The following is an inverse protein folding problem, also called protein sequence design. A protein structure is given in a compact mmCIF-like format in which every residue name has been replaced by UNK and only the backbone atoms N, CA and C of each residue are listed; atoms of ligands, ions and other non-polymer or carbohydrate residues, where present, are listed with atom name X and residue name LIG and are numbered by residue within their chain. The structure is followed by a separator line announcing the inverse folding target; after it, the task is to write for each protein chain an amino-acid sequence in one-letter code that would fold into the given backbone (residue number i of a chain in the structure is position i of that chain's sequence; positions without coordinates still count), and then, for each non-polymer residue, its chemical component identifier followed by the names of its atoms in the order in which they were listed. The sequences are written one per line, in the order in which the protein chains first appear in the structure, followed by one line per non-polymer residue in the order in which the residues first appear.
data_IF_539846629866
#
_entry.id   IF_539846629866
#
_cell.length_a   1.000
_cell.length_b   1.000
_cell.length_c   1.000
_cell.angle_alpha   90.00
_cell.angle_beta   90.00
_cell.angle_gamma   90.00
#
_symmetry.space_group_name_H-M   'P 1'
#
loop_
_entity.id
_entity.type
_entity.pdbx_description
1 polymer ?
#
# COMPACT_ATOMS: atom_id res chain seq x y z
N UNK A 1 -26.76 16.98 9.82
CA UNK A 1 -25.58 16.25 8.78
C UNK A 1 -25.86 14.79 7.97
N UNK A 2 -25.48 14.56 7.19
CA UNK A 2 -26.11 13.47 6.14
C UNK A 2 -25.21 12.43 6.41
N UNK A 3 -25.08 10.84 6.40
CA UNK A 3 -24.31 9.78 5.76
C UNK A 3 -24.82 9.13 4.88
N UNK A 4 -23.93 9.16 3.92
CA UNK A 4 -23.87 8.61 2.70
C UNK A 4 -23.17 7.10 2.39
N UNK A 5 -23.75 6.27 2.82
CA UNK A 5 -23.31 4.80 2.25
C UNK A 5 -23.21 4.32 0.78
N UNK A 6 -22.23 3.47 0.38
CA UNK A 6 -21.67 3.67 -0.86
C UNK A 6 -21.38 1.93 -1.14
N UNK A 7 -22.52 1.15 -1.20
CA UNK A 7 -22.01 -0.17 -1.80
C UNK A 7 -21.74 -0.45 -3.08
N UNK A 8 -20.11 -0.82 -3.47
CA UNK A 8 -19.47 -0.49 -5.27
C UNK A 8 -19.28 -1.41 -5.38
N UNK A 9 -19.52 -1.75 -6.72
CA UNK A 9 -19.42 -2.84 -7.70
C UNK A 9 -18.61 -2.71 -8.89
N UNK A 10 -18.43 -3.39 -9.59
CA UNK A 10 -17.75 -3.35 -10.97
C UNK A 10 -18.33 -2.27 -11.94
N UNK A 11 -19.72 -2.10 -11.93
CA UNK A 11 -20.17 -1.62 -13.03
C UNK A 11 -21.62 -1.04 -12.18
N UNK A 12 -21.71 -0.86 -11.31
CA UNK A 12 -23.29 0.04 -10.52
C UNK A 12 -22.53 0.13 -9.54
N UNK A 13 -22.95 1.30 -8.52
CA UNK A 13 -22.69 1.46 -7.07
C UNK A 13 -23.87 2.13 -6.83
N UNK A 14 -24.52 1.70 -5.40
CA UNK A 14 -25.79 1.68 -4.84
C UNK A 14 -25.15 2.51 -3.51
N UNK A 15 -26.03 3.50 -3.51
CA UNK A 15 -26.07 4.50 -2.68
C UNK A 15 -27.40 5.08 -1.33
N UNK A 16 -27.01 4.96 -0.73
CA UNK A 16 -28.42 5.38 0.60
C UNK A 16 -27.50 6.53 1.72
N UNK A 17 -28.66 7.46 1.70
CA UNK A 17 -28.36 8.83 2.66
C UNK A 17 -29.20 8.32 3.57
N UNK A 18 -28.65 8.81 4.81
CA UNK A 18 -29.32 8.81 5.99
C UNK A 18 -29.13 9.69 7.07
N UNK A 19 -30.42 10.30 7.28
CA UNK A 19 -29.51 11.48 8.36
C UNK A 19 -29.36 11.00 9.83
N UNK A 20 -28.00 11.55 10.09
CA UNK A 20 -27.60 11.36 11.33
C UNK A 20 -28.06 11.35 12.50
N UNK A 21 -28.88 12.30 12.63
CA UNK A 21 -29.50 12.33 14.08
C UNK A 21 -30.78 11.53 14.55
N UNK A 22 -31.72 11.24 13.08
CA UNK A 22 -32.83 10.54 13.07
C UNK A 22 -32.91 9.08 12.89
N UNK A 23 -31.68 8.81 12.13
CA UNK A 23 -31.51 7.67 11.26
C UNK A 23 -32.66 7.24 10.12
N UNK A 24 -33.23 8.43 10.00
CA UNK A 24 -33.89 7.73 8.65
C UNK A 24 -33.58 8.22 7.27
N UNK A 25 -34.11 7.53 6.06
CA UNK A 25 -33.93 7.09 4.71
C UNK A 25 -33.89 8.55 4.23
N UNK A 26 -33.20 9.35 3.53
CA UNK A 26 -33.51 10.63 2.77
C UNK A 26 -33.58 10.45 1.61
N UNK A 27 -32.89 9.25 1.09
CA UNK A 27 -32.77 9.19 -0.39
C UNK A 27 -31.46 7.69 -0.20
N UNK A 28 -32.15 7.12 -1.73
CA UNK A 28 -31.60 5.87 -2.17
C UNK A 28 -31.08 6.28 -3.60
N UNK A 29 -29.93 5.79 -4.46
CA UNK A 29 -29.75 5.75 -5.78
C UNK A 29 -28.97 4.82 -6.12
N UNK A 30 -28.95 4.38 -7.22
CA UNK A 30 -28.14 3.31 -8.37
C UNK A 30 -27.75 4.40 -9.44
N UNK A 31 -26.29 4.39 -9.52
CA UNK A 31 -24.92 5.18 -10.04
C UNK A 31 -24.42 3.89 -11.31
N UNK A 32 -24.02 4.35 -12.40
CA UNK A 32 -23.21 3.51 -13.14
C UNK A 32 -21.51 3.79 -12.80
N UNK A 33 -20.66 3.04 -12.24
CA UNK A 33 -19.83 3.29 -12.28
C UNK A 33 -18.50 4.16 -12.89
N UNK A 34 -18.77 5.00 -13.73
CA UNK A 34 -18.26 5.32 -14.64
C UNK A 34 -18.07 7.24 -13.95
N UNK A 35 -17.30 7.99 -14.97
CA UNK A 35 -17.32 9.22 -14.30
C UNK A 35 -19.09 9.93 -14.47
N UNK A 36 -19.51 10.28 -15.50
CA UNK A 36 -21.03 10.70 -15.78
C UNK A 36 -22.04 9.87 -14.58
N UNK A 37 -21.61 8.89 -14.12
CA UNK A 37 -22.25 8.31 -13.05
C UNK A 37 -21.48 8.48 -11.09
N UNK A 38 -20.81 9.08 -11.19
CA UNK A 38 -19.59 9.88 -10.20
C UNK A 38 -20.05 11.17 -9.94
N UNK A 39 -20.20 12.20 -11.20
CA UNK A 39 -20.56 13.20 -11.31
C UNK A 39 -22.38 13.48 -10.86
N UNK A 40 -23.00 12.21 -11.25
CA UNK A 40 -24.32 12.33 -10.91
C UNK A 40 -24.35 12.10 -9.21
N UNK A 41 -23.87 11.52 -9.03
CA UNK A 41 -23.59 11.03 -7.28
C UNK A 41 -23.15 12.42 -6.65
N UNK A 42 -22.28 13.06 -6.89
CA UNK A 42 -22.20 14.27 -6.19
C UNK A 42 -22.79 15.40 -6.55
N UNK A 43 -23.74 15.26 -7.92
CA UNK A 43 -24.98 16.57 -7.70
C UNK A 43 -26.13 15.95 -6.94
N UNK A 44 -26.26 14.69 -6.92
CA UNK A 44 -27.48 14.35 -5.96
C UNK A 44 -27.25 14.59 -5.03
N UNK A 45 -25.64 14.14 -4.22
CA UNK A 45 -25.80 14.49 -2.42
C UNK A 45 -25.86 15.61 -2.15
N UNK A 46 -25.23 17.09 -3.11
CA UNK A 46 -25.55 18.53 -3.13
C UNK A 46 -27.13 18.26 -2.65
N UNK A 47 -27.67 17.95 -3.28
CA UNK A 47 -29.33 18.06 -3.51
C UNK A 47 -30.03 17.88 -2.11
N UNK A 48 -29.26 16.53 -1.41
CA UNK A 48 -29.96 16.49 0.02
C UNK A 48 -29.60 17.18 1.32
N UNK A 49 -28.96 18.49 0.92
CA UNK A 49 -28.86 19.49 2.18
C UNK A 49 -27.74 19.41 3.24
N UNK A 50 -27.05 20.17 3.41
CA UNK A 50 -26.62 19.96 4.61
C UNK A 50 -24.88 19.39 4.49
N UNK A 51 -24.30 19.23 6.20
CA UNK A 51 -23.54 18.63 6.03
C UNK A 51 -23.21 17.28 5.79
N UNK A 52 -22.17 17.33 5.26
CA UNK A 52 -22.34 15.08 4.26
C UNK A 52 -21.20 14.73 4.35
N UNK A 53 -21.34 13.32 4.58
CA UNK A 53 -20.03 12.54 4.72
C UNK A 53 -20.76 10.75 4.05
N UNK A 54 -19.49 10.55 3.27
CA UNK A 54 -19.33 9.58 2.23
C UNK A 54 -19.11 8.18 3.26
N UNK A 55 -19.84 7.40 3.27
CA UNK A 55 -19.47 5.86 4.32
C UNK A 55 -18.99 4.61 2.85
N UNK A 56 -17.82 4.95 2.78
CA UNK A 56 -17.45 3.58 1.50
C UNK A 56 -16.64 2.00 1.81
N UNK A 57 -17.50 1.16 2.03
CA UNK A 57 -16.46 -0.02 2.19
C UNK A 57 -15.08 -0.09 1.79
N UNK A 58 -14.59 -0.25 2.24
CA UNK A 58 -12.69 -0.63 1.90
C UNK A 58 -12.19 -1.67 0.86
N UNK A 59 -13.04 -1.51 -0.31
CA UNK A 59 -13.14 -2.52 -1.35
C UNK A 59 -12.29 -1.38 -2.67
N UNK A 60 -11.08 -1.29 -2.39
CA UNK A 60 -10.31 -0.32 -2.93
C UNK A 60 -10.43 -0.74 -4.28
N UNK A 61 -10.30 -1.46 -4.71
CA UNK A 61 -10.31 -2.23 -6.22
C UNK A 61 -11.68 -1.92 -6.88
N UNK A 62 -12.30 -1.72 -6.49
CA UNK A 62 -13.64 -1.24 -7.20
C UNK A 62 -13.99 0.04 -6.52
N UNK A 63 -13.98 0.77 -5.35
CA UNK A 63 -14.14 1.57 -4.66
C UNK A 63 -13.63 3.12 -5.13
N UNK A 64 -12.22 2.97 -6.02
CA UNK A 64 -11.26 3.78 -5.74
C UNK A 64 -11.53 4.86 -7.30
N UNK A 65 -12.32 4.86 -8.03
CA UNK A 65 -12.70 5.66 -8.92
C UNK A 65 -13.50 6.56 -8.49
N UNK A 66 -14.88 6.04 -7.52
CA UNK A 66 -15.47 6.95 -6.83
C UNK A 66 -15.02 7.82 -5.96
N UNK A 67 -14.23 7.24 -4.81
CA UNK A 67 -13.45 7.75 -4.44
C UNK A 67 -12.88 8.62 -4.42
N UNK A 68 -11.62 8.64 -5.92
CA UNK A 68 -11.44 9.66 -6.76
C UNK A 68 -12.00 11.06 -7.11
N UNK A 69 -13.05 10.63 -7.49
CA UNK A 69 -14.45 11.27 -7.75
C UNK A 69 -14.86 12.65 -6.68
N UNK A 70 -15.24 11.89 -5.52
CA UNK A 70 -15.89 12.47 -4.11
C UNK A 70 -14.73 13.30 -3.62
N UNK A 71 -13.34 13.18 -3.47
CA UNK A 71 -12.52 14.00 -3.10
C UNK A 71 -12.09 14.80 -4.18
N UNK A 72 -12.18 14.89 -5.53
CA UNK A 72 -11.69 15.81 -5.93
C UNK A 72 -13.11 16.97 -5.95
N UNK A 73 -14.21 16.22 -5.67
CA UNK A 73 -15.44 17.59 -5.28
C UNK A 73 -15.43 18.03 -4.03
N UNK A 74 -14.41 17.48 -3.40
CA UNK A 74 -13.80 18.17 -1.91
C UNK A 74 -15.09 17.71 -0.78
N UNK A 75 -15.73 16.30 -1.02
CA UNK A 75 -16.34 16.06 -0.01
C UNK A 75 -15.79 14.97 0.92
N UNK A 76 -16.16 15.20 2.03
CA UNK A 76 -15.21 14.27 3.12
C UNK A 76 -15.89 12.91 3.08
N UNK A 77 -15.32 11.73 3.06
CA UNK A 77 -15.23 10.00 2.51
C UNK A 77 -14.46 9.85 3.87
N UNK A 78 -15.28 8.69 4.51
CA UNK A 78 -15.14 7.69 5.57
C UNK A 78 -14.95 6.62 4.78
N UNK A 79 -13.91 5.08 5.71
CA UNK A 79 -13.98 4.09 4.91
C UNK A 79 -14.09 3.19 6.13
N UNK A 80 -15.04 2.09 5.97
CA UNK A 80 -15.23 1.06 6.80
C UNK A 80 -14.53 -0.10 5.97
N UNK A 81 -14.05 -1.13 7.55
CA UNK A 81 -13.68 -2.34 7.27
C UNK A 81 -14.83 -3.30 6.53
N UNK A 82 -14.93 -4.02 5.96
CA UNK A 82 -15.76 -5.16 5.36
C UNK A 82 -16.60 -5.52 6.69
N UNK A 83 -15.65 -6.48 7.43
CA UNK A 83 -15.87 -7.05 8.47
C UNK A 83 -16.75 -6.34 10.08
N UNK A 84 -16.55 -5.04 10.14
CA UNK A 84 -17.38 -4.20 10.78
C UNK A 84 -19.22 -3.99 10.18
N UNK A 85 -19.01 -3.68 9.05
CA UNK A 85 -20.21 -3.31 7.89
C UNK A 85 -21.00 -4.88 8.04
N UNK A 86 -19.93 -5.91 8.07
CA UNK A 86 -20.96 -7.33 8.03
C UNK A 86 -21.75 -7.72 8.89
N UNK A 87 -21.27 -6.83 9.87
CA UNK A 87 -21.64 -7.09 11.51
C UNK A 87 -23.04 -6.54 11.46
N UNK A 88 -23.11 -5.09 11.20
CA UNK A 88 -24.13 -4.22 11.13
C UNK A 88 -25.33 -5.25 10.48
N UNK A 89 -25.29 -5.75 8.94
CA UNK A 89 -26.05 -6.72 8.15
C UNK A 89 -26.79 -7.47 8.77
N UNK A 90 -26.39 -8.07 10.25
CA UNK A 90 -27.35 -9.35 11.10
C UNK A 90 -27.80 -8.71 12.09
N UNK A 91 -27.80 -7.29 11.96
CA UNK A 91 -28.58 -6.76 13.04
C UNK A 91 -30.16 -6.05 12.17
N UNK A 92 -30.40 -5.88 10.71
CA UNK A 92 -31.36 -5.17 10.29
C UNK A 92 -32.80 -6.52 9.94
N UNK A 93 -34.27 -5.95 10.40
CA UNK A 93 -35.13 -6.56 10.23
C UNK A 93 -35.33 -6.55 8.88
N UNK A 94 -34.99 -6.31 7.95
CA UNK A 94 -35.05 -6.19 6.38
C UNK A 94 -34.28 -7.90 6.13
N UNK A 95 -34.96 -9.00 5.85
CA UNK A 95 -34.40 -10.42 5.18
C UNK A 95 -34.43 -10.28 3.85
N UNK A 96 -32.71 -10.33 3.44
CA UNK A 96 -32.83 -10.02 2.19
C UNK A 96 -31.33 -9.76 1.77
N UNK A 97 -30.94 -10.07 0.32
CA UNK A 97 -29.49 -9.55 -0.31
C UNK A 97 -30.03 -8.71 -1.52
N UNK A 98 -29.95 -6.97 -1.52
CA UNK A 98 -29.57 -6.06 -1.77
C UNK A 98 -28.62 -5.38 -1.57
N UNK A 99 -28.10 -4.64 -3.35
CA UNK A 99 -27.01 -3.79 -3.20
C UNK A 99 -27.15 -2.37 -2.29
N UNK A 100 -28.61 -2.05 -2.24
CA UNK A 100 -29.25 -1.15 -1.45
C UNK A 100 -29.29 -1.40 -0.18
N UNK A 101 -29.70 -2.43 0.48
CA UNK A 101 -29.62 -2.21 1.58
C UNK A 101 -28.57 -2.63 1.92
N UNK A 102 -27.21 -3.07 1.26
CA UNK A 102 -25.43 -2.73 1.41
C UNK A 102 -25.30 -1.55 2.09
N UNK A 103 -26.04 -0.93 1.09
CA UNK A 103 -25.63 0.77 0.90
C UNK A 103 -26.10 1.43 2.41
N UNK A 104 -27.23 1.21 2.38
CA UNK A 104 -28.19 1.18 3.43
C UNK A 104 -27.06 0.77 4.78
N UNK A 105 -26.85 -0.37 4.94
CA UNK A 105 -26.44 -0.70 6.24
C UNK A 105 -24.89 -0.13 6.33
N UNK A 106 -24.48 0.18 5.24
CA UNK A 106 -22.85 1.12 5.41
C UNK A 106 -23.15 2.07 5.98
N UNK A 107 -24.28 3.19 5.52
CA UNK A 107 -24.57 4.45 6.16
C UNK A 107 -25.01 4.05 7.64
N UNK A 108 -25.63 3.14 8.22
CA UNK A 108 -26.19 2.94 9.49
C UNK A 108 -25.06 2.79 10.38
N UNK A 109 -23.87 2.04 9.68
CA UNK A 109 -22.96 1.50 10.62
C UNK A 109 -22.19 2.33 11.23
N UNK A 110 -22.15 3.49 10.10
CA UNK A 110 -20.98 4.51 10.50
C UNK A 110 -21.70 5.54 11.34
N UNK A 111 -23.29 5.79 11.23
CA UNK A 111 -23.85 6.43 12.22
C UNK A 111 -23.76 5.90 13.84
N UNK A 112 -24.09 4.58 13.69
CA UNK A 112 -24.16 3.57 14.70
C UNK A 112 -22.31 4.06 15.39
N UNK A 113 -21.89 3.59 15.05
CA UNK A 113 -20.30 3.58 15.79
C UNK A 113 -19.79 5.16 16.17
N UNK A 114 -20.28 5.84 15.34
CA UNK A 114 -19.85 7.13 15.32
C UNK A 114 -18.54 7.57 14.12
N UNK A 115 -19.02 8.53 13.46
CA UNK A 115 -18.17 8.49 11.93
C UNK A 115 -16.44 8.95 12.45
N UNK A 116 -16.36 9.90 13.61
CA UNK A 116 -14.99 9.85 14.05
C UNK A 116 -14.19 8.33 14.34
N UNK A 117 -14.74 6.99 14.55
CA UNK A 117 -14.12 6.13 14.55
C UNK A 117 -13.80 5.31 13.16
N UNK A 118 -13.79 6.14 11.67
CA UNK A 118 -13.52 5.66 10.76
C UNK A 118 -12.88 6.57 10.32
N UNK A 119 -11.42 5.64 9.69
CA UNK A 119 -9.98 6.46 8.99
C UNK A 119 -10.91 7.34 7.64
N UNK A 120 -10.61 8.57 7.85
CA UNK A 120 -11.00 9.16 6.91
C UNK A 120 -9.85 8.91 5.62
N UNK A 121 -10.57 8.78 4.38
CA UNK A 121 -10.15 8.79 2.95
C UNK A 121 -9.04 9.55 2.48
N UNK A 122 -8.45 9.66 2.36
CA UNK A 122 -6.90 10.33 1.62
C UNK A 122 -6.19 9.68 0.08
N UNK A 123 -6.33 10.79 -0.41
CA UNK A 123 -5.69 10.38 -1.81
C UNK A 123 -4.21 10.92 -1.80
N UNK A 124 -3.11 9.80 -1.90
CA UNK A 124 -2.08 9.78 -1.52
C UNK A 124 -1.48 9.16 -2.94
N UNK A 125 -1.73 9.53 -4.14
CA UNK A 125 -1.14 8.72 -5.43
C UNK A 125 0.07 8.02 -5.34
N UNK A 126 1.50 8.77 -5.13
CA UNK A 126 2.37 8.44 -4.46
C UNK A 126 2.49 7.20 -4.06
N UNK A 127 1.97 7.15 -2.54
CA UNK A 127 1.64 5.97 -2.24
C UNK A 127 0.80 4.86 -2.24
N UNK A 128 -0.04 5.18 -3.34
CA UNK A 128 -1.06 4.29 -4.15
C UNK A 128 0.55 3.76 -5.28
N UNK A 129 1.24 4.40 -5.98
CA UNK A 129 2.29 3.65 -6.77
C UNK A 129 2.36 2.60 -5.99
N UNK A 130 3.51 3.44 -5.19
CA UNK A 130 4.73 2.39 -4.04
C UNK A 130 3.90 1.00 -3.72
N UNK A 131 2.53 1.13 -3.77
CA UNK A 131 1.71 -0.23 -3.02
C UNK A 131 1.48 -1.08 -4.10
N UNK A 132 1.05 -0.50 -5.52
CA UNK A 132 0.83 -1.47 -6.58
C UNK A 132 2.16 -1.76 -7.26
N UNK A 133 3.80 -1.72 -7.24
CA UNK A 133 3.89 -1.50 -7.78
C UNK A 133 5.11 -2.86 -6.22
N UNK A 134 4.47 -2.90 -5.11
CA UNK A 134 4.88 -3.16 -3.96
C UNK A 134 4.04 -5.02 -4.37
N UNK A 135 3.01 -4.74 -4.31
CA UNK A 135 2.04 -5.93 -4.71
C UNK A 135 2.58 -7.08 -5.56
N UNK A 136 2.50 -6.13 -6.80
CA UNK A 136 3.05 -6.98 -8.28
C UNK A 136 4.33 -7.68 -7.93
N UNK A 137 5.34 -6.31 -7.20
CA UNK A 137 6.77 -7.36 -7.08
C UNK A 137 6.22 -8.87 -6.21
N UNK A 138 5.50 -8.75 -4.76
CA UNK A 138 5.05 -9.80 -4.27
C UNK A 138 4.29 -11.19 -4.86
N UNK A 139 3.87 -10.75 -5.80
CA UNK A 139 2.91 -11.61 -6.82
C UNK A 139 4.15 -12.67 -8.06
N UNK A 140 5.43 -11.91 -8.16
CA UNK A 140 6.32 -12.12 -8.68
C UNK A 140 7.08 -13.43 -8.21
N UNK A 141 6.98 -12.57 -6.81
CA UNK A 141 7.88 -13.39 -5.48
C UNK A 141 7.51 -15.06 -5.56
N UNK A 142 5.79 -14.86 -5.45
CA UNK A 142 4.77 -16.04 -5.09
C UNK A 142 5.30 -17.07 -6.35
N UNK A 143 5.55 -16.55 -7.79
CA UNK A 143 5.40 -17.34 -8.82
C UNK A 143 6.69 -17.83 -8.55
N UNK A 144 7.87 -16.93 -8.35
CA UNK A 144 9.20 -17.96 -8.58
C UNK A 144 9.84 -18.96 -7.45
N UNK A 145 8.48 -18.34 -6.39
CA UNK A 145 8.56 -19.80 -5.41
C UNK A 145 7.98 -21.10 -6.08
N UNK A 146 6.70 -20.77 -6.85
CA UNK A 146 6.07 -21.93 -7.14
C UNK A 146 7.09 -22.61 -8.07
N UNK A 147 8.01 -21.48 -8.91
CA UNK A 147 8.45 -22.58 -9.96
C UNK A 147 10.12 -23.02 -9.45
N UNK A 148 10.85 -22.37 -8.38
CA UNK A 148 11.52 -23.11 -7.76
C UNK A 148 10.76 -24.63 -7.12
N UNK A 149 9.61 -24.30 -6.43
CA UNK A 149 9.20 -26.12 -5.93
C UNK A 149 9.01 -26.48 -7.24
N UNK A 150 8.46 -26.49 -8.35
CA UNK A 150 8.87 -27.58 -9.69
C UNK A 150 9.33 -27.50 -9.73
N UNK A 151 10.66 -26.82 -10.37
CA UNK A 151 11.68 -26.98 -10.71
C UNK A 151 12.81 -28.51 -9.61
N UNK A 152 12.86 -28.10 -8.61
CA UNK A 152 13.12 -29.20 -7.55
C UNK A 152 12.48 -30.38 -7.80
N UNK A 153 11.36 -30.48 -8.06
CA UNK A 153 10.79 -31.59 -8.61
C UNK A 153 10.74 -32.58 -9.74
N UNK A 154 11.54 -31.69 -10.85
CA UNK A 154 11.93 -32.31 -12.02
C UNK A 154 13.75 -32.91 -11.59
N UNK A 155 14.47 -32.01 -10.84
CA UNK A 155 15.64 -32.40 -10.44
C UNK A 155 15.48 -33.35 -9.87
N UNK A 156 14.90 -33.73 -8.70
CA UNK A 156 14.55 -35.53 -7.66
C UNK A 156 14.67 -36.44 -8.74
N UNK A 157 14.15 -36.41 -10.23
CA UNK A 157 13.99 -37.37 -10.65
C UNK A 157 15.13 -37.37 -12.31
N UNK A 158 15.53 -36.02 -12.79
CA UNK A 158 16.86 -36.17 -13.53
C UNK A 158 17.82 -36.66 -12.88
N UNK A 159 18.06 -35.74 -11.52
CA UNK A 159 19.45 -35.83 -11.20
C UNK A 159 19.42 -35.54 -9.70
N UNK A 160 18.84 -36.24 -8.62
CA UNK A 160 18.52 -36.96 -7.12
C UNK A 160 20.05 -36.22 -5.92
N UNK A 161 21.12 -36.57 -6.85
CA UNK A 161 21.91 -36.13 -6.14
C UNK A 161 22.38 -34.75 -6.65
N UNK A 162 22.21 -34.06 -7.33
CA UNK A 162 22.32 -32.33 -7.50
C UNK A 162 21.25 -31.99 -6.60
N UNK A 163 19.94 -32.86 -6.68
CA UNK A 163 18.92 -31.56 -5.84
C UNK A 163 19.23 -32.31 -4.20
N UNK A 164 19.71 -32.84 -4.07
CA UNK A 164 20.12 -33.20 -2.28
C UNK A 164 21.30 -31.70 -2.38
N UNK A 165 21.90 -31.61 -2.93
CA UNK A 165 23.34 -30.48 -2.69
C UNK A 165 22.76 -29.09 -2.85
N UNK A 166 21.12 -29.19 -3.22
CA UNK A 166 20.86 -27.26 -2.94
C UNK A 166 20.25 -27.11 -1.76
N UNK A 167 20.30 -26.33 -1.13
CA UNK A 167 20.07 -25.83 0.60
C UNK A 167 18.85 -25.26 -0.28
N UNK A 168 18.16 -24.70 0.85
CA UNK A 168 17.10 -24.12 0.94
C UNK A 168 16.76 -22.57 0.31
N UNK A 169 16.45 -22.19 -0.58
CA UNK A 169 16.34 -20.63 -1.29
C UNK A 169 17.37 -20.34 -1.89
N UNK A 170 18.55 -21.68 -2.64
CA UNK A 170 19.57 -21.38 -2.58
C UNK A 170 19.12 -21.23 -4.52
N UNK A 171 18.44 -21.51 -5.25
CA UNK A 171 17.92 -21.72 -6.24
C UNK A 171 17.75 -20.49 -7.07
N UNK A 172 17.62 -19.32 -6.17
CA UNK A 172 17.12 -17.97 -6.28
C UNK A 172 18.82 -17.17 -6.80
N UNK A 173 19.89 -18.03 -6.49
CA UNK A 173 21.49 -17.39 -6.58
C UNK A 173 21.56 -17.39 -7.48
N UNK A 174 22.47 -16.47 -8.68
CA UNK A 174 22.62 -16.80 -10.23
C UNK A 174 23.71 -17.86 -10.55
N UNK A 175 24.92 -18.41 -9.58
CA UNK A 175 25.65 -19.11 -9.69
C UNK A 175 24.96 -20.09 -9.44
N UNK A 176 23.87 -20.77 -8.60
CA UNK A 176 23.69 -21.83 -8.47
C UNK A 176 22.62 -22.34 -9.51
N UNK A 177 21.59 -21.46 -10.15
CA UNK A 177 21.00 -21.52 -11.27
C UNK A 177 22.23 -21.88 -12.38
N UNK A 178 23.27 -21.12 -12.77
CA UNK A 178 24.04 -21.56 -13.66
C UNK A 178 24.68 -23.02 -13.60
N UNK A 179 25.02 -23.90 -12.32
CA UNK A 179 25.33 -24.81 -12.15
C UNK A 179 24.17 -25.80 -12.79
N UNK A 180 23.00 -25.73 -12.08
CA UNK A 180 21.76 -26.39 -12.29
C UNK A 180 21.47 -26.54 -13.87
N UNK A 181 21.73 -25.44 -14.65
CA UNK A 181 21.93 -25.30 -16.30
C UNK A 181 22.37 -26.31 -16.68
N UNK A 182 24.15 -25.71 -16.26
CA UNK A 182 24.76 -26.74 -16.84
C UNK A 182 24.97 -28.02 -16.99
N UNK A 183 24.06 -28.74 -15.71
CA UNK A 183 23.97 -30.06 -15.16
C UNK A 183 23.22 -30.30 -16.29
N UNK A 184 21.64 -29.92 -16.11
CA UNK A 184 20.79 -30.05 -17.35
C UNK A 184 21.21 -30.08 -18.73
N UNK A 185 21.72 -29.54 -18.89
CA UNK A 185 22.61 -29.65 -20.47
C UNK A 185 23.37 -30.73 -20.67
N UNK A 186 23.92 -31.53 -19.92
CA UNK A 186 24.81 -32.84 -20.04
C UNK A 186 23.94 -34.08 -19.78
N UNK A 187 22.38 -33.90 -19.35
CA UNK A 187 21.78 -34.82 -19.47
C UNK A 187 20.84 -35.51 -21.05
N UNK A 188 20.65 -36.53 -21.63
CA UNK A 188 20.06 -37.07 -22.89
C UNK A 188 18.61 -35.66 -22.80
N UNK A 189 18.53 -35.65 -23.75
CA UNK A 189 17.60 -35.04 -24.39
C UNK A 189 16.44 -35.42 -23.96
N UNK A 190 15.29 -34.99 -23.00
CA UNK A 190 13.93 -35.18 -23.38
C UNK A 190 12.85 -34.18 -22.44
N UNK A 191 11.64 -34.16 -22.91
CA UNK A 191 10.51 -33.24 -22.03
C UNK A 191 10.86 -32.69 -21.09
N UNK A 192 11.33 -33.58 -20.16
CA UNK A 192 11.52 -33.04 -18.32
C UNK A 192 12.72 -32.40 -18.38
N UNK A 193 13.62 -32.72 -19.55
CA UNK A 193 14.77 -31.77 -19.18
C UNK A 193 14.75 -30.46 -19.93
N UNK A 194 13.79 -30.21 -20.91
CA UNK A 194 13.57 -29.32 -21.42
C UNK A 194 12.67 -28.10 -20.53
N UNK A 195 11.50 -28.64 -19.87
CA UNK A 195 10.85 -27.97 -19.23
C UNK A 195 11.69 -27.34 -17.87
N UNK A 196 12.39 -28.61 -17.17
CA UNK A 196 13.57 -28.25 -16.58
C UNK A 196 14.39 -26.77 -16.70
N UNK A 197 15.00 -26.63 -17.82
CA UNK A 197 16.01 -25.64 -18.58
C UNK A 197 15.10 -24.25 -18.94
N UNK A 198 13.52 -24.45 -19.10
CA UNK A 198 13.05 -23.24 -19.55
C UNK A 198 12.45 -22.46 -18.32
N UNK A 199 11.80 -23.65 -16.86
CA UNK A 199 12.19 -23.17 -15.77
C UNK A 199 13.30 -22.51 -14.57
N UNK A 200 14.56 -22.87 -14.99
CA UNK A 200 15.78 -22.04 -15.03
C UNK A 200 15.46 -20.88 -15.68
N UNK A 201 14.91 -20.62 -16.54
CA UNK A 201 15.24 -19.50 -17.55
C UNK A 201 14.01 -18.31 -16.62
N UNK A 202 12.97 -18.94 -16.54
CA UNK A 202 11.94 -18.32 -15.99
C UNK A 202 11.98 -17.65 -14.68
N UNK A 203 12.81 -18.45 -13.65
CA UNK A 203 13.35 -17.87 -12.48
C UNK A 203 14.73 -16.64 -12.39
N UNK A 204 15.06 -16.93 -13.42
CA UNK A 204 16.21 -16.21 -14.03
C UNK A 204 15.55 -14.70 -14.44
N UNK A 205 14.75 -14.98 -15.06
CA UNK A 205 13.43 -13.65 -15.23
C UNK A 205 12.86 -13.00 -14.07
N UNK A 206 12.08 -13.87 -13.22
CA UNK A 206 11.87 -13.19 -12.01
C UNK A 206 12.79 -12.67 -10.80
N UNK A 207 13.73 -13.42 -11.07
CA UNK A 207 15.01 -12.57 -10.17
C UNK A 207 15.51 -11.41 -10.55
N UNK A 208 15.35 -11.09 -12.10
CA UNK A 208 15.73 -9.57 -12.63
C UNK A 208 14.56 -8.98 -12.21
N UNK A 209 13.10 -9.60 -12.58
CA UNK A 209 12.65 -8.08 -12.86
C UNK A 209 11.92 -7.98 -11.03
N UNK A 210 11.58 -8.71 -9.93
CA UNK A 210 11.85 -8.59 -8.63
C UNK A 210 12.94 -7.54 -7.77
N UNK A 211 14.14 -7.75 -8.72
CA UNK A 211 15.40 -6.85 -7.99
C UNK A 211 15.32 -5.12 -9.32
N UNK A 212 14.83 -5.17 -10.28
CA UNK A 212 14.12 -4.09 -10.68
C UNK A 212 13.43 -3.10 -9.81
N UNK A 213 12.28 -3.50 -10.02
CA UNK A 213 11.23 -3.48 -8.99
C UNK A 213 11.69 -3.00 -7.44
N UNK A 214 12.32 -3.42 -6.59
CA UNK A 214 13.35 -3.13 -5.31
C UNK A 214 13.89 -2.20 -5.78
N UNK A 215 14.74 -1.57 -6.64
CA UNK A 215 15.16 -0.24 -7.25
C UNK A 215 14.29 0.88 -7.21
N UNK A 216 13.41 0.18 -7.84
CA UNK A 216 12.02 1.76 -8.09
C UNK A 216 11.47 1.85 -7.45
N UNK A 217 11.36 0.52 -6.12
CA UNK A 217 10.35 1.05 -4.93
C UNK A 217 11.49 1.72 -3.91
N UNK A 218 12.80 1.95 -4.23
CA UNK A 218 13.67 2.52 -3.37
C UNK A 218 13.61 3.98 -3.49
N UNK A 219 13.83 4.32 -5.00
CA UNK A 219 13.81 5.79 -5.15
C UNK A 219 12.21 6.43 -5.32
N UNK A 220 11.39 5.62 -5.18
CA UNK A 220 10.30 6.37 -4.91
C UNK A 220 9.44 6.44 -3.09
N UNK A 221 10.44 5.43 -2.42
CA UNK A 221 10.56 5.50 -1.30
C UNK A 221 10.77 6.98 -0.51
N UNK A 222 12.07 7.25 -1.58
CA UNK A 222 13.07 8.60 -1.25
C UNK A 222 12.57 9.56 -1.33
N UNK A 223 12.30 9.77 -2.83
CA UNK A 223 11.31 10.73 -3.13
C UNK A 223 10.16 11.29 -1.85
N UNK A 224 9.49 10.42 -1.83
CA UNK A 224 7.87 10.14 -1.08
C UNK A 224 8.32 10.48 0.84
N UNK A 225 9.36 9.41 1.17
CA UNK A 225 9.09 9.54 2.76
C UNK A 225 11.05 9.09 3.30
N UNK A 226 12.00 9.76 2.72
CA UNK A 226 12.99 9.40 3.07
C UNK A 226 13.25 9.20 4.68
N UNK A 227 12.91 9.84 5.75
CA UNK A 227 13.07 9.64 6.59
C UNK A 227 12.84 7.86 7.10
N UNK A 228 12.09 7.09 6.57
CA UNK A 228 12.03 6.36 6.78
C UNK A 228 13.29 5.13 7.09
N UNK A 229 14.38 5.52 5.75
CA UNK A 229 14.77 4.79 5.50
C UNK A 229 16.23 5.11 6.21
N UNK A 230 16.59 6.37 7.07
CA UNK A 230 17.22 6.69 8.04
C UNK A 230 16.80 6.17 9.51
N UNK A 231 15.74 5.01 9.73
CA UNK A 231 15.75 4.42 10.62
C UNK A 231 16.40 2.69 10.36
N UNK A 232 16.59 2.33 11.48
CA UNK A 232 17.54 1.23 11.56
C UNK A 232 16.89 0.46 11.57
N UNK A 233 17.18 -0.98 10.71
CA UNK A 233 15.93 -1.72 10.31
C UNK A 233 14.60 -1.44 9.51
N UNK A 234 14.65 -0.46 8.80
CA UNK A 234 13.74 -0.13 8.05
C UNK A 234 14.85 -0.25 6.65
N UNK A 235 14.25 -1.16 5.68
CA UNK A 235 14.78 -1.13 4.33
C UNK A 235 13.62 -0.57 3.07
N UNK A 236 14.15 -0.27 2.10
CA UNK A 236 13.52 0.05 0.96
C UNK A 236 11.71 -0.78 1.19
N UNK A 237 11.94 -2.28 0.83
CA UNK A 237 10.53 -2.85 1.13
C UNK A 237 9.93 -2.71 2.58
N UNK A 238 10.42 -2.86 3.58
CA UNK A 238 9.11 -2.26 4.51
C UNK A 238 8.86 -0.87 4.73
N UNK A 239 9.64 0.25 4.16
CA UNK A 239 9.45 1.57 4.09
C UNK A 239 8.36 1.27 3.09
N UNK A 240 8.51 1.00 1.58
CA UNK A 240 7.55 0.21 1.38
C UNK A 240 5.86 0.11 1.74
N UNK A 241 5.79 -1.25 2.38
CA UNK A 241 4.93 -1.45 3.07
C UNK A 241 4.28 -0.52 4.06
N UNK A 242 4.90 -0.16 5.09
CA UNK A 242 4.30 1.08 5.75
C UNK A 242 3.55 2.36 4.92
N UNK A 243 4.26 3.00 3.85
CA UNK A 243 3.72 3.49 2.71
C UNK A 243 2.31 3.70 2.25
N UNK A 244 2.36 2.17 1.28
CA UNK A 244 1.57 1.77 0.53
C UNK A 244 0.21 1.29 1.60
N UNK A 245 0.78 0.68 2.72
CA UNK A 245 -0.65 0.46 3.72
C UNK A 245 -1.30 1.62 4.46
N UNK A 246 -0.10 2.37 4.26
CA UNK A 246 -0.69 3.44 5.53
C UNK A 246 -1.79 4.23 5.02
N UNK A 247 -1.51 5.08 3.39
CA UNK A 247 -1.74 6.05 3.04
C UNK A 247 -2.62 7.56 3.43
N UNK A 248 -0.96 7.67 4.24
CA UNK A 248 -1.31 8.63 4.73
C UNK A 248 -1.49 8.55 6.10
N UNK A 249 -0.66 9.16 6.98
CA UNK A 249 -0.82 8.91 8.43
C UNK A 249 -1.49 10.13 9.30
N UNK A 250 -1.52 10.99 8.69
CA UNK A 250 -3.43 11.64 8.82
C UNK A 250 -4.38 11.46 9.26
N UNK A 251 -4.99 10.30 8.28
CA UNK A 251 -6.31 9.45 8.85
C UNK A 251 -6.13 8.94 10.22
N UNK A 252 -5.14 8.65 10.49
CA UNK A 252 -5.11 8.03 11.94
C UNK A 252 -4.91 8.99 13.15
N UNK A 253 -6.31 9.18 13.95
CA UNK A 253 -6.41 9.76 14.94
C UNK A 253 -5.12 9.90 16.29
N UNK A 254 -4.77 8.45 16.13
CA UNK A 254 -3.45 8.53 17.20
C UNK A 254 -2.70 7.20 16.99
N UNK A 255 -1.38 7.37 17.47
CA UNK A 255 -0.45 6.43 17.77
C UNK A 255 -1.29 5.01 18.21
N UNK A 256 -2.04 5.19 19.16
CA UNK A 256 -2.95 4.26 19.21
C UNK A 256 -4.26 3.29 18.10
N UNK A 257 -4.67 4.37 17.21
CA UNK A 257 -5.39 3.91 16.34
C UNK A 257 -4.37 3.37 15.57
N UNK A 258 -3.43 3.81 15.23
CA UNK A 258 -2.47 3.34 14.19
C UNK A 258 -1.85 1.76 14.81
N UNK A 259 -1.81 1.65 16.05
CA UNK A 259 -1.45 0.58 16.68
C UNK A 259 -2.20 -0.85 16.28
N UNK A 260 -3.68 -0.29 16.48
CA UNK A 260 -4.71 -1.10 16.23
C UNK A 260 -4.31 -2.05 14.97
N UNK A 261 -4.88 -0.68 13.77
CA UNK A 261 -4.47 -0.87 12.66
C UNK A 261 -3.55 -1.89 12.07
N UNK A 262 -2.29 -1.81 12.82
CA UNK A 262 -1.28 -2.74 12.43
C UNK A 262 -0.81 -3.99 13.48
N UNK A 263 -2.08 -4.36 13.99
CA UNK A 263 -2.30 -5.13 14.71
C UNK A 263 -1.30 -5.30 16.20
N UNK A 264 -0.31 -4.49 16.20
CA UNK A 264 0.51 -4.17 17.70
C UNK A 264 0.15 -4.04 18.33
N UNK A 265 -1.41 -3.56 19.07
CA UNK A 265 -2.22 -3.06 19.82
C UNK A 265 -2.23 -3.86 21.24
N UNK A 266 -1.86 -4.04 22.24
CA UNK A 266 -2.38 -5.48 22.85
C UNK A 266 -3.91 -5.30 23.13
N UNK A 267 -4.37 -6.14 22.75
CA UNK A 267 -5.37 -6.50 23.47
C UNK A 267 -5.96 -7.41 24.65
N UNK A 268 -6.59 -6.80 25.98
CA UNK A 268 -6.84 -6.75 26.83
C UNK A 268 -7.65 -8.78 27.09
N UNK A 269 -7.20 -9.55 28.04
CA UNK A 269 -7.47 -11.18 27.57
C UNK A 269 -7.25 -11.46 29.01
N UNK A 270 -8.31 -11.10 29.95
CA UNK A 270 -7.73 -11.18 31.43
C UNK A 270 -8.96 -11.99 31.99
N UNK A 271 -8.72 -12.54 33.28
CA UNK A 271 -9.66 -13.42 33.53
C UNK A 271 -9.30 -13.37 35.18
N UNK A 272 -10.25 -12.91 35.77
CA UNK A 272 -10.40 -12.99 37.44
C UNK A 272 -8.97 -11.85 37.75
N UNK A 273 -8.05 -12.86 38.66
CA UNK A 273 -6.67 -12.52 39.14
C UNK A 273 -5.71 -12.07 38.33
N UNK A 274 -5.89 -12.68 36.76
CA UNK A 274 -4.59 -12.92 35.52
C UNK A 274 -5.12 -11.80 34.78
N UNK A 275 -3.69 -10.80 34.48
CA UNK A 275 -3.58 -9.82 33.18
C UNK A 275 -3.47 -10.15 32.27
N UNK A 276 -3.78 -10.87 31.39
CA UNK A 276 -3.07 -10.77 30.10
C UNK A 276 -3.38 -9.86 28.73
N UNK A 277 -2.70 -10.08 27.88
CA UNK A 277 -2.91 -9.48 26.95
C UNK A 277 -2.26 -10.36 25.21
N UNK A 278 -3.51 -10.61 24.67
CA UNK A 278 -3.25 -11.31 23.39
C UNK A 278 -3.27 -10.65 22.19
N UNK A 279 -2.56 -11.08 21.26
CA UNK A 279 -2.06 -10.70 19.58
C UNK A 279 -3.40 -10.20 18.83
N UNK A 280 -3.44 -8.74 18.71
CA UNK A 280 -4.60 -8.22 17.84
C UNK A 280 -4.36 -9.14 16.37
N UNK A 281 -5.03 -9.78 16.28
CA UNK A 281 -5.68 -10.61 15.02
C UNK A 281 -6.21 -10.17 13.38
N UNK A 282 -7.06 -8.92 13.98
CA UNK A 282 -7.75 -8.08 13.49
C UNK A 282 -7.14 -6.90 12.66
N UNK A 283 -5.82 -6.79 12.54
CA UNK A 283 -4.87 -5.91 12.62
C UNK A 283 -4.33 -6.01 10.80
N UNK A 284 -4.03 -5.16 9.91
CA UNK A 284 -3.10 -5.24 8.67
C UNK A 284 -2.23 -6.29 9.14
N UNK A 285 -2.04 -7.32 8.42
CA UNK A 285 -1.00 -8.20 8.33
C UNK A 285 0.58 -8.07 7.78
N UNK A 286 0.20 -7.25 6.48
CA UNK A 286 1.33 -6.65 6.11
C UNK A 286 2.25 -5.33 6.79
N UNK A 287 1.79 -4.52 6.98
CA UNK A 287 1.69 -3.31 8.48
C UNK A 287 2.33 -4.65 9.44
N UNK A 288 1.63 -5.40 9.99
CA UNK A 288 2.41 -6.25 11.06
C UNK A 288 3.74 -6.75 10.81
N UNK A 289 4.06 -7.12 8.91
CA UNK A 289 4.88 -7.86 8.84
C UNK A 289 6.21 -6.88 8.84
N UNK A 290 6.13 -6.14 8.27
CA UNK A 290 6.82 -4.95 7.89
C UNK A 290 8.12 -4.06 9.35
N UNK A 291 6.36 -4.23 10.39
CA UNK A 291 7.48 -3.95 12.20
C UNK A 291 7.73 -4.80 12.41
N UNK A 292 7.51 -5.56 12.32
CA UNK A 292 8.29 -7.26 12.86
C UNK A 292 9.64 -7.32 12.21
N UNK A 293 9.61 -7.46 10.87
CA UNK A 293 10.87 -7.49 10.05
C UNK A 293 11.90 -6.09 10.79
N UNK A 294 11.49 -4.99 10.79
CA UNK A 294 12.53 -4.07 11.43
C UNK A 294 12.75 -4.62 12.81
N UNK A 295 11.89 -4.85 14.10
CA UNK A 295 12.02 -5.52 14.93
C UNK A 295 13.48 -6.77 15.12
N UNK A 296 12.82 -7.37 14.42
CA UNK A 296 14.17 -8.60 14.36
C UNK A 296 15.72 -8.31 13.82
N UNK A 297 15.31 -7.38 12.94
CA UNK A 297 16.31 -6.92 12.32
C UNK A 297 17.17 -5.90 13.41
N UNK A 298 16.63 -4.82 14.29
CA UNK A 298 16.60 -3.93 15.05
C UNK A 298 17.45 -5.38 16.39
N UNK A 299 17.09 -6.16 16.66
CA UNK A 299 17.35 -6.90 17.62
C UNK A 299 18.57 -7.34 17.57
N UNK A 300 19.28 -7.69 16.19
CA UNK A 300 20.46 -8.67 15.66
C UNK A 300 21.97 -7.46 15.55
N UNK A 301 21.14 -6.05 15.40
CA UNK A 301 22.11 -5.24 14.84
C UNK A 301 22.15 -3.73 15.91
N UNK A 302 21.23 -3.24 16.31
CA UNK A 302 21.05 -1.88 17.43
C UNK A 302 21.28 -2.24 18.91
N UNK A 303 22.19 -1.85 19.52
CA UNK A 303 22.82 -2.20 20.45
C UNK A 303 21.34 -1.65 21.65
N UNK A 304 20.83 -0.68 21.66
CA UNK A 304 19.87 -0.10 22.16
C UNK A 304 18.50 -0.67 22.65
N UNK A 305 18.85 -1.53 20.96
CA UNK A 305 17.22 -2.44 20.75
C UNK A 305 17.71 -3.74 21.63
N UNK A 306 19.26 -4.35 21.57
CA UNK A 306 19.09 -5.56 22.90
C UNK A 306 19.28 -5.70 24.04
N UNK A 307 19.75 -3.76 24.71
CA UNK A 307 19.29 -3.95 25.68
C UNK A 307 17.88 -4.22 26.17
N UNK A 308 17.02 -3.15 25.86
CA UNK A 308 15.45 -3.21 25.76
C UNK A 308 14.95 -4.67 25.95
N UNK A 309 15.87 -5.33 24.58
CA UNK A 309 15.06 -6.91 24.95
C UNK A 309 15.74 -7.59 25.81
N UNK A 310 17.05 -7.25 26.35
CA UNK A 310 17.07 -8.30 27.97
C UNK A 310 16.71 -7.40 28.94
N UNK A 311 16.54 -6.00 28.87
CA UNK A 311 15.32 -5.68 30.11
C UNK A 311 14.16 -6.23 30.04
N UNK A 312 13.41 -6.52 28.71
CA UNK A 312 12.21 -7.25 29.06
C UNK A 312 12.18 -8.87 29.48
N UNK A 313 13.07 -9.42 29.35
CA UNK A 313 13.51 -10.57 29.84
C UNK A 313 13.41 -10.83 30.96
N UNK A 314 14.58 -10.08 31.78
CA UNK A 314 15.07 -9.92 33.14
C UNK A 314 13.16 -9.70 33.94
N UNK A 315 12.59 -8.81 33.17
CA UNK A 315 11.08 -8.89 33.45
C UNK A 315 9.93 -9.56 33.88
N UNK A 316 10.99 -11.20 33.17
CA UNK A 316 9.89 -12.58 32.84
C UNK A 316 9.04 -12.22 31.93
N UNK A 317 9.52 -11.71 30.90
CA UNK A 317 8.65 -11.89 29.54
C UNK A 317 9.55 -12.71 28.63
N UNK A 318 8.33 -13.68 28.13
CA UNK A 318 9.08 -14.74 26.76
C UNK A 318 9.73 -13.42 25.76
N UNK A 319 10.64 -13.80 25.35
CA UNK A 319 11.29 -13.19 23.51
C UNK A 319 9.78 -13.05 22.70
N UNK A 320 8.96 -13.63 22.70
CA UNK A 320 7.93 -13.51 21.78
C UNK A 320 7.14 -12.26 22.06
N UNK A 321 6.65 -12.40 23.64
CA UNK A 321 6.16 -11.12 24.38
C UNK A 321 7.04 -10.15 24.31
N UNK A 322 8.42 -9.89 24.76
CA UNK A 322 9.46 -8.54 24.41
C UNK A 322 9.79 -8.27 22.88
N UNK A 323 9.44 -8.65 21.93
CA UNK A 323 9.42 -8.67 20.55
C UNK A 323 7.64 -7.88 20.30
N UNK A 324 6.58 -8.04 21.19
CA UNK A 324 5.34 -7.46 20.87
C UNK A 324 5.57 -6.01 21.59
N UNK A 325 6.08 -5.71 22.49
CA UNK A 325 6.14 -4.56 23.36
C UNK A 325 7.13 -4.11 22.32
N UNK A 326 8.46 -4.46 21.73
CA UNK A 326 8.80 -4.03 20.58
C UNK A 326 7.92 -3.11 19.96
N UNK A 327 7.76 -3.59 19.33
CA UNK A 327 7.06 -3.42 17.86
C UNK A 327 5.30 -2.40 18.24
N UNK A 328 5.23 -2.52 19.59
CA UNK A 328 4.02 -1.15 19.92
C UNK A 328 4.86 0.16 20.16
N UNK A 329 6.06 -0.11 20.32
CA UNK A 329 7.08 1.54 20.50
C UNK A 329 7.64 1.82 19.07
N UNK A 330 7.59 0.39 18.37
CA UNK A 330 7.85 0.84 16.72
C UNK A 330 6.67 1.87 16.12
N UNK A 331 5.60 0.98 16.22
CA UNK A 331 4.32 1.16 15.92
C UNK A 331 4.09 3.36 15.75
N UNK A 332 4.56 3.19 17.33
CA UNK A 332 4.28 4.67 17.94
C UNK A 332 5.38 5.57 16.89
N UNK A 333 6.78 5.32 16.88
CA UNK A 333 7.62 5.50 16.20
C UNK A 333 7.76 5.85 14.46
N UNK A 334 7.18 5.30 13.97
CA UNK A 334 6.51 4.89 12.63
C UNK A 334 5.50 5.81 12.38
N UNK A 335 4.53 6.10 13.26
CA UNK A 335 3.42 6.62 12.76
C UNK A 335 3.54 8.35 12.93
N UNK A 336 4.17 8.70 14.11
CA UNK A 336 5.19 9.48 14.12
C UNK A 336 5.97 10.40 12.87
N UNK A 337 6.69 9.77 12.10
CA UNK A 337 7.61 9.49 10.92
C UNK A 337 6.67 9.60 9.90
N UNK A 338 5.76 9.07 9.67
CA UNK A 338 4.89 8.94 8.62
C UNK A 338 3.39 10.12 8.64
N UNK A 339 3.65 10.78 10.11
CA UNK A 339 2.75 11.66 9.34
C UNK A 339 3.36 13.28 10.09
N UNK A 340 4.70 13.37 9.87
CA UNK A 340 5.68 14.40 9.40
C UNK A 340 5.80 15.03 7.90
N UNK A 341 5.17 15.66 7.66
CA UNK A 341 5.42 16.09 6.01
C UNK A 341 6.79 15.18 4.95
N UNK A 342 6.76 15.39 3.90
CA UNK A 342 8.31 14.96 3.45
C UNK A 342 9.20 16.50 4.07
N UNK A 343 10.53 15.91 4.33
CA UNK A 343 11.20 17.15 4.08
C UNK A 343 11.90 16.56 3.03
N UNK A 344 11.82 17.96 2.24
CA UNK A 344 11.85 18.33 0.93
C UNK A 344 13.77 18.54 1.45
N UNK A 345 15.00 17.49 0.74
CA UNK A 345 16.08 17.42 0.86
C UNK A 345 16.14 19.32 0.67
N UNK A 346 16.83 20.12 1.69
CA UNK A 346 17.73 21.07 1.50
C UNK A 346 18.84 20.71 0.15
N UNK A 347 19.29 21.47 -0.32
CA UNK A 347 20.10 21.69 -1.18
C UNK A 347 20.93 22.54 -0.23
N UNK A 348 22.46 21.59 -0.25
CA UNK A 348 23.46 21.59 0.75
C UNK A 348 24.04 22.30 0.64
N UNK A 349 24.50 23.80 1.31
CA UNK A 349 24.79 25.39 1.25
C UNK A 349 25.54 25.57 1.21
N UNK A 350 26.75 24.48 0.37
CA UNK A 350 27.80 24.47 0.03
C UNK A 350 28.33 23.72 -1.16
N UNK A 351 27.49 23.73 -2.12
CA UNK A 351 28.00 24.25 -3.95
C UNK A 351 26.87 25.07 -4.40
N UNK A 352 27.13 26.79 -4.09
CA UNK A 352 27.21 27.62 -4.79
C UNK A 352 28.59 28.07 -5.50
N UNK A 353 28.20 27.05 -6.78
CA UNK A 353 29.26 27.40 -7.62
C UNK A 353 29.40 29.02 -8.40
N UNK A 354 29.80 29.88 -8.14
CA UNK A 354 29.86 31.11 -8.69
C UNK A 354 30.11 30.75 -9.83
N UNK A 355 29.29 31.08 -10.81
CA UNK A 355 29.50 31.95 -12.16
C UNK A 355 30.39 32.69 -12.04
N UNK A 356 31.21 32.85 -12.97
CA UNK A 356 31.82 34.30 -13.40
C UNK A 356 30.95 34.67 -14.19
N UNK A 357 31.18 36.09 -13.88
CA UNK A 357 30.65 36.89 -14.67
C UNK A 357 31.71 37.38 -16.23
N UNK A 358 30.51 36.94 -17.30
CA UNK A 358 31.13 37.34 -18.64
C UNK A 358 31.04 38.78 -18.71
N UNK A 359 32.27 39.50 -19.06
CA UNK A 359 32.57 41.14 -19.38
C UNK A 359 32.10 41.21 -20.57
N UNK A 360 31.26 42.71 -20.38
CA UNK A 360 30.06 43.61 -21.43
C UNK A 360 30.80 43.46 -22.93
N UNK A 361 29.80 43.17 -23.40
CA UNK A 361 29.60 43.55 -24.93
C UNK A 361 28.42 44.95 -25.37
N UNK A 362 29.54 45.91 -25.57
CA UNK A 362 29.45 47.23 -26.31
C UNK A 362 28.23 47.31 -26.57
N UNK A 363 27.46 47.99 -26.83
CA UNK A 363 26.25 48.47 -28.06
C UNK A 363 26.63 49.39 -29.25
N UNK A 364 26.07 49.13 -30.11
CA UNK A 364 26.49 49.49 -31.48
C UNK A 364 25.42 49.42 -32.07
N UNK A 365 24.65 50.45 -31.88
CA UNK A 365 23.23 51.31 -32.40
C UNK A 365 22.56 50.88 -33.63
N UNK A 366 22.48 51.08 -34.25
CA UNK A 366 21.19 51.73 -35.60
C UNK A 366 21.30 50.88 -37.07
N UNK A 367 20.16 50.66 -37.94
CA UNK A 367 20.04 51.09 -38.59
C UNK A 367 18.55 50.27 -39.59
N UNK A 368 17.72 50.27 -39.30
CA UNK A 368 16.56 51.12 -40.26
C UNK A 368 16.35 49.59 -41.93
N UNK A 369 14.74 49.68 -42.15
CA UNK A 369 14.21 49.54 -43.47
C UNK A 369 14.14 47.75 -43.56
N UNK A 370 12.98 47.41 -43.66
CA UNK A 370 11.65 47.37 -44.44
C UNK A 370 11.78 46.55 -44.81
N UNK A 371 10.30 45.97 -45.44
CA UNK A 371 9.94 45.07 -46.30
C UNK A 371 9.22 43.50 -46.28
N UNK A 372 8.23 43.38 -46.02
CA UNK A 372 7.06 42.94 -46.68
C UNK A 372 7.17 41.01 -46.89
N UNK A 373 6.58 40.37 -46.92
CA UNK A 373 6.04 39.43 -47.82
C UNK A 373 5.52 38.38 -47.53
N UNK A 374 4.25 37.68 -47.15
CA UNK A 374 4.11 36.54 -47.63
C UNK A 374 4.02 35.33 -46.92
N UNK A 375 3.01 34.99 -46.24
CA UNK A 375 2.99 33.39 -45.98
C UNK A 375 2.78 32.23 -47.30
N UNK A 376 3.02 31.49 -46.89
CA UNK A 376 1.86 30.25 -47.29
C UNK A 376 1.84 29.20 -46.59
N UNK A 377 0.36 28.71 -47.25
CA UNK A 377 -0.51 27.85 -46.68
C UNK A 377 -0.31 26.46 -46.73
N UNK A 378 -1.07 25.34 -45.81
CA UNK A 378 -0.32 24.01 -45.94
C UNK A 378 -1.14 23.12 -46.74
N UNK A 379 -0.43 22.14 -46.91
CA UNK A 379 -1.22 20.70 -47.55
C UNK A 379 -0.25 18.98 -47.51
N UNK A 380 -0.55 18.28 -47.65
CA UNK A 380 -2.04 17.39 -47.29
C UNK A 380 -1.68 16.21 -46.28
N UNK A 381 -2.82 15.42 -46.10
CA UNK A 381 -2.50 14.04 -45.32
C UNK A 381 -2.57 12.95 -47.06
N UNK A 382 -1.86 12.12 -47.33
CA UNK A 382 -2.51 11.06 -47.58
C UNK A 382 -1.82 9.82 -47.24
N UNK A 383 -3.11 8.64 -46.94
CA UNK A 383 -3.46 7.44 -46.34
C UNK A 383 -2.07 6.94 -45.66
#
# INVERSE_FOLDING_TARGET
MIVIGADTHKRTHALAAVDAGTGRVRGQRRIKAEEPGHLAAVRWARGLDGERVWAIEDCRHVSRRLEQALLAAGERVVRGAPHRMGASRKGERERGKSDQIDALAIARAVVKDGIEKFPVAYLDEAAMDIRLLLDHRNDLVAERTRTVNRLRWHLLQLSPELERSLKPGSLNQPRVLDRVDRRLRRLPACARVRVAREQVAQIRSLNRQTAELKRELLELVKAHRPQLLAEAGCGPLTAAILIGRTAGAERFRSDASFALRSGTAPLPCSSGQRQQHRLNRGGDRQLNHALHIIAITRASHDPATKAYLERKAAEGKTTKGALRCLKRHLARRFHQLLSRPAQTPQPDPGTAEEIPAHPGRRDRSSVDTGIAGAAPTPMPCVT
#
